data_IF_135696480527
#
_entry.id   IF_135696480527
#
_cell.length_a   1.000
_cell.length_b   1.000
_cell.length_c   1.000
_cell.angle_alpha   90.00
_cell.angle_beta   90.00
_cell.angle_gamma   90.00
#
_symmetry.space_group_name_H-M   'P 1'
#
loop_
_entity.id
_entity.type
_entity.pdbx_description
1 polymer ?
#
# COMPACT_ATOMS: atom_id res chain seq x y z
N UNK A 1 -3.73 -0.05 16.73
CA UNK A 1 -3.34 1.21 15.52
C UNK A 1 -4.84 2.04 15.53
N UNK A 2 -4.72 2.85 16.40
CA UNK A 2 -5.64 4.08 16.62
C UNK A 2 -5.82 5.38 14.93
N UNK A 3 -6.95 5.75 15.03
CA UNK A 3 -7.04 6.62 13.92
C UNK A 3 -6.01 7.54 13.53
N UNK A 4 -5.50 7.74 14.67
CA UNK A 4 -4.16 8.72 14.56
C UNK A 4 -2.87 8.26 14.42
N UNK A 5 -2.63 7.10 14.80
CA UNK A 5 -1.45 6.36 14.39
C UNK A 5 -1.78 5.99 12.58
N UNK A 6 -3.28 5.74 12.29
CA UNK A 6 -2.98 5.72 10.56
C UNK A 6 -2.80 6.61 9.85
N UNK A 7 -3.58 7.67 10.80
CA UNK A 7 -3.36 9.01 9.68
C UNK A 7 -2.23 9.33 9.73
N UNK A 8 -0.51 9.05 10.81
CA UNK A 8 0.41 9.68 11.15
C UNK A 8 1.59 8.35 10.19
N UNK A 9 0.38 7.14 9.86
CA UNK A 9 1.59 6.48 9.13
C UNK A 9 1.31 6.49 7.63
N UNK A 10 -0.50 7.04 6.82
CA UNK A 10 -0.41 7.47 5.97
C UNK A 10 -0.15 8.41 5.09
N UNK A 11 0.15 9.84 6.13
CA UNK A 11 0.97 10.98 5.89
C UNK A 11 2.80 10.69 5.56
N UNK A 12 3.06 9.85 5.99
CA UNK A 12 4.41 9.42 6.16
C UNK A 12 4.43 8.77 4.98
N UNK A 13 3.36 7.53 4.33
CA UNK A 13 3.77 6.71 3.09
C UNK A 13 3.39 7.52 1.96
N UNK A 14 2.78 8.77 1.91
CA UNK A 14 2.07 9.77 1.19
C UNK A 14 3.27 10.61 0.86
N UNK A 15 4.43 10.93 1.64
CA UNK A 15 5.34 11.83 1.58
C UNK A 15 6.67 11.73 1.05
N UNK A 16 6.99 9.95 1.32
CA UNK A 16 8.75 9.74 0.94
C UNK A 16 8.00 9.51 -0.70
N UNK A 17 7.24 9.50 -1.71
CA UNK A 17 6.72 9.40 -2.83
C UNK A 17 6.66 7.71 -3.04
N UNK A 18 6.35 6.73 -3.95
CA UNK A 18 6.40 5.43 -4.35
C UNK A 18 7.56 4.97 -4.29
N UNK A 19 8.24 4.66 -3.86
CA UNK A 19 9.59 3.66 -3.13
C UNK A 19 9.21 2.18 -3.84
N UNK A 20 10.11 1.23 -3.94
CA UNK A 20 10.52 -0.49 -4.03
C UNK A 20 9.63 -1.05 -3.01
N UNK A 21 9.39 -0.22 -1.60
CA UNK A 21 8.79 -0.65 -0.63
C UNK A 21 7.13 -0.28 -0.31
N UNK A 22 6.76 0.53 -1.35
CA UNK A 22 5.40 0.82 -1.18
C UNK A 22 4.47 0.89 -2.65
N UNK A 23 3.84 0.08 -2.48
CA UNK A 23 2.78 -0.16 -3.58
C UNK A 23 1.57 0.74 -3.59
N UNK A 24 0.24 1.37 -4.25
CA UNK A 24 -0.55 2.25 -4.22
C UNK A 24 -1.58 1.35 -5.37
N UNK A 25 -2.48 1.09 -4.82
CA UNK A 25 -3.36 0.31 -5.56
C UNK A 25 -5.24 1.23 -5.30
N UNK A 26 -5.17 1.35 -6.64
CA UNK A 26 -7.38 2.17 -6.80
C UNK A 26 -7.85 0.74 -7.06
N UNK A 27 -8.09 -0.18 -5.35
CA UNK A 27 -8.72 -1.01 -5.32
C UNK A 27 -10.62 -0.75 -5.85
N UNK A 28 -10.59 -1.92 -7.41
CA UNK A 28 -11.75 -1.99 -7.15
C UNK A 28 -12.17 -3.35 -7.01
N UNK A 29 -14.07 -3.83 -6.63
CA UNK A 29 -14.10 -4.95 -6.03
C UNK A 29 -12.87 -6.22 -6.23
N UNK A 30 -12.88 -6.44 -7.87
CA UNK A 30 -12.36 -7.88 -8.00
C UNK A 30 -10.58 -8.12 -8.05
N UNK A 31 -10.19 -7.38 -7.23
CA UNK A 31 -8.73 -7.14 -6.92
C UNK A 31 -8.57 -8.82 -6.89
N UNK A 32 -7.83 -9.80 -7.88
CA UNK A 32 -7.14 -10.91 -7.85
C UNK A 32 -6.52 -10.94 -6.49
N UNK A 33 -6.92 -12.12 -5.93
CA UNK A 33 -6.21 -12.98 -4.34
C UNK A 33 -4.45 -13.27 -4.87
N UNK A 34 -4.69 -13.58 -5.86
CA UNK A 34 -2.94 -14.03 -7.32
C UNK A 34 -2.03 -13.14 -6.89
N UNK A 35 -2.80 -11.98 -7.46
CA UNK A 35 -2.27 -11.05 -7.94
C UNK A 35 -1.72 -9.99 -6.40
N UNK A 36 -2.28 -9.95 -5.62
CA UNK A 36 -1.94 -9.94 -4.09
C UNK A 36 -1.07 -10.65 -3.63
N UNK A 37 -0.94 -11.78 -3.53
CA UNK A 37 0.02 -12.83 -3.04
C UNK A 37 1.28 -12.37 -3.91
N UNK A 38 1.60 -12.06 -5.08
CA UNK A 38 2.66 -11.29 -6.39
C UNK A 38 2.91 -10.25 -5.45
N UNK A 39 2.06 -9.54 -4.75
CA UNK A 39 2.47 -8.13 -4.53
C UNK A 39 3.19 -8.13 -3.22
N UNK A 40 2.57 -9.01 -1.89
CA UNK A 40 2.82 -9.31 -1.15
C UNK A 40 4.46 -9.74 -0.83
N UNK A 41 4.86 -10.64 -1.69
CA UNK A 41 5.85 -11.35 -1.78
C UNK A 41 7.17 -10.86 -2.49
N UNK A 42 6.64 -9.61 -3.32
CA UNK A 42 7.97 -8.76 -4.07
C UNK A 42 8.34 -7.89 -2.65
N UNK A 43 7.34 -7.05 -2.44
CA UNK A 43 6.99 -5.93 -1.03
C UNK A 43 7.78 -6.59 -0.02
N UNK A 44 7.65 -7.79 0.34
CA UNK A 44 8.84 -8.93 1.43
C UNK A 44 10.18 -8.64 0.88
N UNK A 45 10.28 -9.06 -0.52
CA UNK A 45 12.23 -9.04 -0.69
C UNK A 45 12.61 -8.17 -0.81
N UNK A 46 11.91 -7.13 -1.21
CA UNK A 46 12.28 -5.10 -1.34
C UNK A 46 12.76 -4.96 0.19
N UNK A 47 11.81 -5.12 1.41
CA UNK A 47 11.69 -4.85 2.43
C UNK A 47 12.83 -5.15 2.82
N UNK A 48 13.58 -6.78 2.63
CA UNK A 48 14.80 -7.61 3.27
C UNK A 48 16.08 -6.33 2.70
N UNK A 49 15.91 -6.44 1.15
CA UNK A 49 16.72 -6.37 0.69
C UNK A 49 17.43 -4.77 0.89
N UNK A 50 16.68 -3.90 1.58
CA UNK A 50 16.49 -2.51 2.06
C UNK A 50 16.97 -2.25 3.21
N UNK A 51 17.07 -3.56 3.91
CA UNK A 51 16.74 -3.61 5.69
C UNK A 51 15.95 -2.82 6.28
N UNK A 52 14.38 -2.99 5.53
CA UNK A 52 13.48 -1.91 6.08
C UNK A 52 12.71 -3.10 7.07
N UNK A 53 11.82 -2.61 8.18
CA UNK A 53 11.60 -3.46 8.85
C UNK A 53 10.21 -4.45 8.21
N UNK A 54 9.24 -3.31 7.10
CA UNK A 54 8.42 -3.55 6.48
C UNK A 54 8.15 -2.48 5.07
N UNK A 55 6.98 -3.29 4.49
CA UNK A 55 6.49 -2.95 3.03
C UNK A 55 5.06 -2.95 3.25
N UNK A 56 4.54 -1.67 2.40
CA UNK A 56 2.88 -1.40 2.26
C UNK A 56 2.10 -1.56 1.06
N UNK A 57 1.21 -1.82 1.35
CA UNK A 57 0.65 -2.37 -0.42
C UNK A 57 -0.66 -2.17 0.33
N UNK A 58 -0.85 -0.24 -0.10
CA UNK A 58 -2.35 0.46 -0.10
C UNK A 58 -3.62 0.61 -0.91
N UNK A 59 -4.22 0.28 -0.27
CA UNK A 59 -5.76 0.34 -1.43
C UNK A 59 -6.40 1.47 -1.13
N UNK A 60 -7.26 1.78 -2.17
CA UNK A 60 -8.02 3.10 -2.35
C UNK A 60 -7.64 4.31 -2.41
N UNK A 61 -6.23 4.12 -3.17
CA UNK A 61 -5.58 5.28 -3.41
C UNK A 61 -5.21 5.37 -4.97
N UNK A 62 -5.27 6.82 -5.52
CA UNK A 62 -5.24 6.86 -7.05
C UNK A 62 -3.80 6.86 -6.82
N UNK A 63 -3.35 6.07 -8.42
CA UNK A 63 -1.57 6.05 -8.30
C UNK A 63 -1.08 6.89 -8.69
N UNK A 64 -1.90 7.88 -9.76
CA UNK A 64 -1.08 9.42 -9.94
C UNK A 64 -1.42 10.53 -9.31
N UNK A 65 -2.41 10.28 -8.35
CA UNK A 65 -2.46 11.45 -7.55
C UNK A 65 -2.44 11.27 -6.34
N UNK A 66 -1.91 9.80 -5.52
CA UNK A 66 -1.77 9.65 -4.21
C UNK A 66 -3.19 10.47 -3.11
N UNK A 67 -4.70 10.55 -3.90
CA UNK A 67 -5.35 11.21 -3.00
C UNK A 67 -6.22 9.68 -2.47
N UNK A 68 -6.65 9.51 -1.56
CA UNK A 68 -7.18 8.79 -0.90
C UNK A 68 -9.04 8.54 -1.55
N UNK A 69 -8.97 7.33 -2.62
CA UNK A 69 -10.11 7.57 -3.40
C UNK A 69 -11.29 6.48 -2.61
N UNK A 70 -11.16 5.94 -1.69
CA UNK A 70 -11.46 4.73 -1.26
C UNK A 70 -11.77 3.41 -1.64
N UNK A 71 -12.32 2.54 -1.13
CA UNK A 71 -12.24 1.24 -1.63
C UNK A 71 -13.35 0.68 -1.03
N UNK A 72 -14.18 -0.41 -1.95
CA UNK A 72 -15.36 -0.77 -1.65
C UNK A 72 -14.66 -2.50 -1.74
N UNK A 73 -13.45 -2.93 -1.43
CA UNK A 73 -13.03 -4.03 -2.03
C UNK A 73 -13.04 -5.07 -0.26
N UNK A 74 -14.06 -6.12 -0.25
CA UNK A 74 -14.56 -6.93 0.28
C UNK A 74 -15.76 -6.19 1.18
N UNK A 75 -16.60 -5.13 1.12
CA UNK A 75 -17.89 -5.17 1.40
C UNK A 75 -18.56 -6.25 0.86
#
# INVERSE_FOLDING_TARGET
MTSDEFQKTYDHLVSRWENECIEFKEAGNDYDTDKIGRYVSALANEANLRSQDSAWLVFGVNNKTHKAIGTDYRE
#
